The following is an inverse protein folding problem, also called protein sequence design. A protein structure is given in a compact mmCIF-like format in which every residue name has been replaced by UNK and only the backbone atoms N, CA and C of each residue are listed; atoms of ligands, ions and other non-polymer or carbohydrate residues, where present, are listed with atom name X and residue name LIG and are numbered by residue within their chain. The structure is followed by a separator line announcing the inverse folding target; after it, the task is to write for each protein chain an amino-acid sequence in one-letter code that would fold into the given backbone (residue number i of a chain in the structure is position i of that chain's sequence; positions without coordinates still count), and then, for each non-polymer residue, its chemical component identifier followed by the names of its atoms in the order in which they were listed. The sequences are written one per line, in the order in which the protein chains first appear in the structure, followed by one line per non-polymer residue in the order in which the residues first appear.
data_IF_202921977961
#
_entry.id   IF_202921977961
#
_cell.length_a   1.000
_cell.length_b   1.000
_cell.length_c   1.000
_cell.angle_alpha   90.00
_cell.angle_beta   90.00
_cell.angle_gamma   90.00
#
_symmetry.space_group_name_H-M   'P 1'
#
loop_
_entity.id
_entity.type
_entity.pdbx_description
1 polymer ?
#
# COMPACT_ATOMS: atom_id res chain seq x y z
N UNK A 1 -3.63 -0.54 2.57
CA UNK A 1 -3.41 0.43 4.03
C UNK A 1 -3.04 -0.75 4.64
N UNK A 2 -3.60 -2.00 5.24
CA UNK A 2 -3.46 -2.70 6.13
C UNK A 2 -2.39 -3.24 6.20
N UNK A 3 -1.22 -3.67 5.32
CA UNK A 3 0.23 -4.41 5.28
C UNK A 3 0.99 -3.34 5.72
N UNK A 4 0.81 -2.08 5.35
CA UNK A 4 2.18 -1.48 6.00
C UNK A 4 1.64 -0.90 7.16
N UNK A 5 1.15 -0.56 7.68
CA UNK A 5 0.42 -0.64 9.20
C UNK A 5 0.65 -1.76 10.09
N UNK A 6 1.13 -3.00 9.54
CA UNK A 6 1.44 -3.79 10.52
C UNK A 6 3.09 -4.07 10.16
N UNK A 7 3.98 -3.10 9.52
CA UNK A 7 5.23 -2.64 9.30
C UNK A 7 5.84 -1.61 9.85
N UNK A 8 4.42 -0.57 10.56
CA UNK A 8 4.75 0.52 10.86
C UNK A 8 5.34 0.38 12.40
N UNK A 9 6.22 1.16 13.04
CA UNK A 9 6.92 1.55 14.49
C UNK A 9 5.85 2.15 14.96
N UNK A 10 5.78 1.66 16.41
CA UNK A 10 4.84 1.69 17.51
C UNK A 10 4.34 3.17 17.41
N UNK A 11 5.40 3.60 17.53
CA UNK A 11 5.28 5.45 17.74
C UNK A 11 4.42 6.33 17.33
N UNK A 12 4.05 5.78 16.07
CA UNK A 12 3.45 6.29 14.66
C UNK A 12 1.69 5.75 15.18
N UNK A 13 1.63 5.08 16.41
CA UNK A 13 -0.09 4.77 16.96
C UNK A 13 -1.06 5.69 16.74
N UNK A 14 -0.80 7.21 16.59
CA UNK A 14 -1.67 8.24 17.01
C UNK A 14 -1.87 8.84 15.38
N UNK A 15 -0.50 8.67 14.59
CA UNK A 15 -0.27 8.74 13.08
C UNK A 15 -1.38 7.62 12.27
N UNK A 16 -1.24 6.58 13.27
CA UNK A 16 -2.42 5.42 12.08
C UNK A 16 -3.78 5.48 12.18
N UNK A 17 -3.88 6.15 13.97
CA UNK A 17 -5.78 6.43 13.86
C UNK A 17 -6.23 7.58 12.79
N UNK A 18 -5.53 8.21 13.20
CA UNK A 18 -5.96 9.73 11.92
C UNK A 18 -5.82 9.40 11.04
N UNK A 19 -4.64 8.46 10.13
CA UNK A 19 -4.67 8.46 8.66
C UNK A 19 -6.08 7.29 8.51
N UNK A 20 -6.29 6.11 9.60
CA UNK A 20 -7.09 4.94 9.34
C UNK A 20 -8.74 5.88 9.37
N UNK A 21 -8.89 7.44 10.30
CA UNK A 21 -10.02 7.90 10.13
C UNK A 21 -10.33 8.41 8.36
N UNK A 22 -9.35 8.93 7.72
CA UNK A 22 -9.31 9.76 6.02
C UNK A 22 -9.16 8.23 5.24
N UNK A 23 -8.27 7.46 5.46
CA UNK A 23 -8.35 6.48 4.75
C UNK A 23 -10.11 5.75 4.70
N UNK A 24 -10.57 5.61 5.46
CA UNK A 24 -11.92 5.32 5.45
C UNK A 24 -13.03 6.47 4.32
N UNK A 25 -12.82 7.61 4.91
CA UNK A 25 -13.42 8.40 4.29
C UNK A 25 -13.28 8.54 2.59
N UNK A 26 -11.92 7.84 2.21
CA UNK A 26 -11.58 7.76 0.96
C UNK A 26 -11.79 6.88 0.38
N UNK A 27 -11.96 5.03 0.87
CA UNK A 27 -12.43 4.45 0.39
C UNK A 27 -14.40 4.34 0.59
N UNK A 28 -14.92 5.11 1.06
CA UNK A 28 -16.39 5.54 1.00
C UNK A 28 -16.71 6.17 -0.22
N UNK A 29 -15.32 7.17 -0.64
CA UNK A 29 -16.41 7.98 -1.74
C UNK A 29 -15.47 7.31 -3.09
N UNK A 30 -15.02 5.60 -2.88
CA UNK A 30 -14.52 5.11 -4.00
C UNK A 30 -12.96 5.37 -4.19
N UNK A 31 -12.28 6.16 -4.09
CA UNK A 31 -10.83 6.48 -4.33
C UNK A 31 -9.40 4.92 -3.90
N UNK A 32 -9.24 5.07 -4.72
CA UNK A 32 -8.13 3.95 -4.84
C UNK A 32 -6.86 4.62 -3.50
N UNK A 33 -7.14 3.74 -2.41
CA UNK A 33 -6.28 4.30 -1.10
C UNK A 33 -4.67 3.58 -1.17
N UNK A 34 -3.42 4.59 -0.55
CA UNK A 34 -2.06 4.30 -0.88
C UNK A 34 -1.73 4.57 0.45
N UNK A 35 -1.14 3.83 1.05
CA UNK A 35 -0.09 4.40 2.27
C UNK A 35 1.44 4.29 1.86
N UNK A 36 1.90 5.19 2.59
CA UNK A 36 3.38 5.26 2.09
C UNK A 36 3.90 5.51 3.46
N UNK A 37 5.36 4.36 3.93
CA UNK A 37 6.03 4.42 4.69
C UNK A 37 7.86 4.30 4.34
N UNK A 38 8.87 4.85 5.22
CA UNK A 38 10.04 4.84 4.83
C UNK A 38 10.82 4.03 6.14
N UNK A 39 11.45 2.89 5.29
CA UNK A 39 12.71 3.23 6.85
C UNK A 39 14.30 3.77 5.95
N UNK A 40 15.15 4.35 6.91
CA UNK A 40 16.49 5.23 6.59
C UNK A 40 17.33 4.26 7.26
N UNK A 41 18.37 3.13 5.99
CA UNK A 41 19.23 1.97 6.46
C UNK A 41 20.40 2.90 6.40
N UNK A 42 21.58 2.61 7.28
CA UNK A 42 22.80 2.86 6.91
C UNK A 42 23.46 1.84 5.63
N UNK A 43 24.34 2.72 5.18
CA UNK A 43 25.53 2.49 4.40
C UNK A 43 25.76 1.21 4.19
N UNK A 44 26.43 0.76 5.41
CA UNK A 44 26.67 -0.67 5.53
C UNK A 44 25.38 -2.43 5.47
N UNK A 45 24.15 -1.51 6.15
CA UNK A 45 22.95 -2.76 6.25
C UNK A 45 22.49 -2.44 4.39
N UNK A 46 22.59 -1.08 3.73
CA UNK A 46 22.53 -1.45 2.29
C UNK A 46 23.19 -1.65 1.77
N UNK A 47 24.32 -2.12 1.37
CA UNK A 47 25.23 -2.61 1.40
C UNK A 47 24.72 -4.56 1.38
N UNK A 48 24.89 -4.77 2.69
CA UNK A 48 24.67 -5.99 3.21
C UNK A 48 23.55 -6.63 2.16
N UNK A 49 22.27 -5.88 2.52
CA UNK A 49 20.98 -6.29 2.13
C UNK A 49 20.93 -6.17 0.46
N UNK A 50 21.69 -5.28 -0.28
CA UNK A 50 22.06 -5.21 -1.75
C UNK A 50 22.99 -6.64 -2.22
N UNK A 51 23.52 -7.11 -1.54
CA UNK A 51 24.47 -8.24 -2.42
C UNK A 51 23.09 -9.53 -1.67
N UNK A 52 22.67 -9.51 -0.46
CA UNK A 52 22.01 -10.95 -0.24
C UNK A 52 20.71 -10.66 -1.38
N UNK A 53 19.66 -9.59 -1.77
CA UNK A 53 19.00 -9.39 -2.62
C UNK A 53 19.47 -10.01 -4.54
N UNK A 54 20.28 -9.30 -4.53
CA UNK A 54 21.19 -9.81 -6.05
C UNK A 54 21.61 -11.73 -5.90
N UNK A 55 21.90 -12.47 -4.83
CA UNK A 55 21.65 -13.52 -4.92
C UNK A 55 20.44 -14.48 -4.96
N UNK A 56 19.12 -13.71 -4.30
CA UNK A 56 18.04 -14.13 -4.04
C UNK A 56 17.72 -14.22 -5.14
N UNK A 57 17.73 -12.90 -6.16
CA UNK A 57 17.21 -12.80 -7.54
C UNK A 57 17.77 -13.46 -8.47
N UNK A 58 19.04 -14.22 -8.49
CA UNK A 58 19.79 -15.08 -9.48
C UNK A 58 19.58 -16.42 -8.89
N UNK A 59 18.77 -16.73 -7.73
CA UNK A 59 18.22 -18.32 -7.85
C UNK A 59 17.39 -18.58 -8.86
N UNK A 60 17.87 -20.26 -9.23
CA UNK A 60 17.12 -21.04 -10.23
C UNK A 60 15.93 -21.35 -9.80
N UNK A 61 16.21 -21.71 -7.98
CA UNK A 61 15.11 -22.85 -7.60
C UNK A 61 14.35 -21.53 -6.76
N UNK A 62 13.15 -21.29 -5.90
CA UNK A 62 12.25 -20.69 -4.99
C UNK A 62 12.69 -19.23 -4.88
N UNK A 63 12.76 -18.45 -6.17
CA UNK A 63 13.39 -17.47 -6.23
C UNK A 63 12.56 -16.74 -5.30
N UNK A 64 11.17 -16.33 -5.65
CA UNK A 64 10.29 -15.35 -5.28
C UNK A 64 10.28 -15.71 -3.68
N UNK A 65 10.18 -16.74 -2.87
CA UNK A 65 10.30 -17.40 -1.04
C UNK A 65 11.61 -16.42 -1.32
N UNK A 66 12.70 -16.63 -1.54
CA UNK A 66 14.23 -15.96 -1.60
C UNK A 66 14.04 -14.41 -1.43
N UNK A 67 13.50 -13.71 -2.45
CA UNK A 67 13.37 -12.10 -2.68
C UNK A 67 12.06 -12.08 -1.71
N UNK A 68 11.44 -13.05 -0.87
CA UNK A 68 10.39 -11.92 0.03
C UNK A 68 11.08 -11.93 1.40
N UNK A 69 11.88 -13.27 1.76
CA UNK A 69 12.85 -13.30 2.90
C UNK A 69 13.79 -11.68 3.18
N UNK A 70 14.46 -11.77 1.72
CA UNK A 70 15.18 -10.62 1.61
C UNK A 70 14.60 -9.37 2.00
N UNK A 71 13.49 -9.14 1.54
CA UNK A 71 12.41 -7.54 1.66
C UNK A 71 12.35 -7.74 3.07
N UNK A 72 11.77 -8.77 3.72
CA UNK A 72 11.07 -9.14 4.82
C UNK A 72 12.57 -8.53 5.70
N UNK A 73 13.48 -8.46 5.42
CA UNK A 73 14.78 -8.07 6.77
C UNK A 73 15.25 -6.39 6.69
N UNK A 74 14.29 -6.29 5.84
CA UNK A 74 14.14 -4.81 5.56
C UNK A 74 12.72 -3.86 5.94
N UNK A 75 12.15 -4.66 5.48
CA UNK A 75 10.32 -4.32 5.52
C UNK A 75 10.08 -4.18 7.17
N UNK A 76 10.62 -3.84 8.02
CA UNK A 76 10.15 -3.55 9.46
C UNK A 76 10.62 -2.38 10.05
N UNK A 77 9.81 -1.25 11.11
CA UNK A 77 10.12 -0.47 11.55
C UNK A 77 9.68 0.53 10.58
N UNK A 78 9.49 0.63 9.71
CA UNK A 78 9.02 1.84 8.72
C UNK A 78 8.38 3.47 9.76
N UNK A 79 8.86 4.06 9.14
CA UNK A 79 8.09 5.79 9.43
C UNK A 79 7.34 5.94 8.83
N UNK A 80 5.84 6.31 8.86
CA UNK A 80 5.06 6.70 8.31
C UNK A 80 5.11 7.86 7.51
N UNK A 81 4.55 8.24 6.46
CA UNK A 81 4.76 9.28 5.79
C UNK A 81 3.59 9.52 5.44
N UNK A 82 2.31 9.06 5.49
CA UNK A 82 0.90 9.63 5.12
C UNK A 82 0.71 8.34 3.93
N UNK A 83 -0.58 9.24 3.33
CA UNK A 83 -1.39 8.07 2.38
C UNK A 83 -1.81 9.16 1.87
N UNK A 84 -2.45 8.50 0.47
CA UNK A 84 -2.88 9.14 -1.06
C UNK A 84 -3.87 8.10 -1.05
N UNK A 85 -4.93 9.35 -2.40
CA UNK A 85 -6.52 9.12 -2.39
C UNK A 85 -6.15 9.39 -4.19
N UNK A 86 -6.61 8.37 -5.15
CA UNK A 86 -6.36 8.17 -6.15
C UNK A 86 -7.66 7.88 -6.82
N UNK A 87 -8.39 8.68 -7.41
CA UNK A 87 -9.91 8.98 -8.05
C UNK A 87 -9.84 8.14 -9.60
N UNK A 88 -10.27 7.11 -9.70
CA UNK A 88 -10.05 6.49 -11.13
C UNK A 88 -11.37 7.01 -11.77
N UNK A 89 -11.15 8.07 -12.58
CA UNK A 89 -11.96 8.88 -13.42
C UNK A 89 -12.87 8.21 -14.25
N UNK A 90 -14.08 8.18 -13.90
CA UNK A 90 -14.84 7.31 -14.62
C UNK A 90 -15.45 8.14 -16.20
N UNK A 91 -16.18 7.28 -16.52
CA UNK A 91 -16.68 8.68 -18.12
C UNK A 91 -17.80 9.43 -17.65
N UNK A 92 -17.49 10.73 -18.61
CA UNK A 92 -19.15 11.36 -17.88
C UNK A 92 -20.33 11.21 -18.17
N UNK A 93 -20.88 11.64 -17.49
CA UNK A 93 -22.55 10.54 -16.65
C UNK A 93 -22.73 9.13 -16.65
N UNK A 94 -21.58 8.28 -15.98
CA UNK A 94 -22.14 7.27 -15.74
C UNK A 94 -22.62 7.11 -14.23
N UNK A 95 -22.55 8.22 -13.34
CA UNK A 95 -23.61 8.37 -12.15
C UNK A 95 -24.73 8.04 -12.35
N UNK A 96 -24.92 9.49 -13.17
CA UNK A 96 -26.36 9.49 -13.74
C UNK A 96 -27.18 8.46 -14.28
N UNK A 97 -26.54 8.06 -15.23
CA UNK A 97 -26.54 6.83 -16.27
C UNK A 97 -26.78 5.39 -15.49
N UNK A 98 -26.52 4.93 -14.27
CA UNK A 98 -26.53 4.01 -13.50
C UNK A 98 -27.67 4.13 -13.16
N UNK A 99 -27.91 5.27 -12.34
CA UNK A 99 -29.35 5.90 -11.72
C UNK A 99 -30.73 5.81 -12.42
N UNK A 100 -30.60 6.48 -13.34
CA UNK A 100 -31.58 6.49 -14.40
C UNK A 100 -31.97 4.65 -14.90
N UNK A 101 -30.64 4.13 -14.84
CA UNK A 101 -31.33 2.22 -15.30
C UNK A 101 -31.62 2.03 -14.38
N UNK A 102 -31.19 2.07 -13.24
CA UNK A 102 -31.52 1.68 -11.64
C UNK A 102 -33.46 2.27 -11.25
N UNK A 103 -33.57 3.46 -11.47
CA UNK A 103 -35.10 3.92 -11.53
C UNK A 103 -35.75 3.39 -12.59
N UNK A 104 -35.46 2.75 -13.83
CA UNK A 104 -36.04 1.93 -14.74
C UNK A 104 -36.44 0.59 -14.48
N UNK A 105 -35.89 0.35 -13.38
CA UNK A 105 -35.69 -1.29 -12.78
C UNK A 105 -34.73 -1.82 -13.34
N UNK A 106 -33.77 -1.60 -14.44
CA UNK A 106 -32.92 -2.48 -15.08
C UNK A 106 -31.40 -2.50 -13.94
N UNK A 107 -31.28 -3.78 -13.55
CA UNK A 107 -30.31 -4.13 -12.95
C UNK A 107 -28.99 -3.82 -13.28
N UNK A 108 -27.96 -3.11 -12.62
CA UNK A 108 -26.87 -2.96 -13.19
C UNK A 108 -25.63 -3.55 -11.93
#
# INVERSE_FOLDING_TARGET
DNVVFDLARGEDAPMMERMSSHLGVFARAGLRTLVLAQRVLTREEAVTWHRAYHAASTAIDEREAALEAVAATVEHDLQLLGATAIEDRLQEDVPATIEDLANAGIKT
#
